data_IF_434855165544
#
_entry.id   IF_434855165544
#
_cell.length_a   1.000
_cell.length_b   1.000
_cell.length_c   1.000
_cell.angle_alpha   90.00
_cell.angle_beta   90.00
_cell.angle_gamma   90.00
#
_symmetry.space_group_name_H-M   'P 1'
#
loop_
_entity.id
_entity.type
_entity.pdbx_description
1 polymer ?
#
# COMPACT_ATOMS: atom_id res chain seq x y z
N UNK A 1 -13.21 -4.64 7.79
CA UNK A 1 -13.74 -4.30 6.47
C UNK A 1 -13.77 -5.55 5.22
N UNK A 2 -15.62 -5.14 5.23
CA UNK A 2 -15.73 -6.12 3.76
C UNK A 2 -15.82 -5.50 2.97
N UNK A 3 -15.06 -6.53 1.81
CA UNK A 3 -15.07 -6.05 -0.21
C UNK A 3 -15.77 -7.15 -0.96
N UNK A 4 -16.05 -6.36 -2.06
CA UNK A 4 -16.18 -7.34 -2.77
C UNK A 4 -15.15 -8.11 -3.58
N UNK A 5 -15.60 -9.27 -4.47
CA UNK A 5 -15.21 -10.33 -4.66
C UNK A 5 -13.97 -9.90 -5.28
N UNK A 6 -13.67 -8.73 -6.40
CA UNK A 6 -12.77 -8.13 -6.93
C UNK A 6 -12.02 -7.07 -6.24
N UNK A 7 -12.10 -6.91 -4.44
CA UNK A 7 -11.68 -5.82 -4.06
C UNK A 7 -11.69 -4.35 -4.32
N UNK A 8 -12.85 -3.90 -5.44
CA UNK A 8 -12.99 -2.85 -5.71
C UNK A 8 -14.10 -2.02 -5.09
N UNK A 9 -15.05 -2.48 -4.12
CA UNK A 9 -15.65 -2.30 -3.33
C UNK A 9 -15.84 -2.03 -1.72
N UNK A 10 -15.40 -1.36 -0.70
CA UNK A 10 -15.98 -1.53 0.29
C UNK A 10 -17.42 -1.75 0.51
N UNK A 11 -17.69 -2.99 1.41
CA UNK A 11 -19.02 -3.19 1.66
C UNK A 11 -19.54 -2.75 2.74
N UNK A 12 -18.73 -2.90 4.02
CA UNK A 12 -18.91 -2.67 5.36
C UNK A 12 -17.32 -2.14 5.93
N UNK A 13 -17.46 -1.43 6.80
CA UNK A 13 -16.37 -1.32 8.21
C UNK A 13 -17.10 -1.71 9.40
N UNK A 14 -17.92 -2.18 9.27
CA UNK A 14 -18.52 -2.87 10.91
C UNK A 14 -17.89 -3.90 11.23
N UNK A 15 -17.82 -4.50 12.45
CA UNK A 15 -17.46 -5.75 12.38
C UNK A 15 -18.17 -6.82 12.19
N UNK A 16 -19.62 -7.00 12.20
CA UNK A 16 -20.11 -7.47 11.43
C UNK A 16 -21.14 -7.01 9.65
N UNK A 17 -21.49 -8.19 9.13
CA UNK A 17 -21.77 -7.71 7.88
C UNK A 17 -23.01 -8.93 7.82
N UNK A 18 -24.33 -8.57 7.58
CA UNK A 18 -25.28 -9.52 7.18
C UNK A 18 -25.39 -9.57 5.40
N UNK A 19 -24.66 -11.02 5.15
CA UNK A 19 -24.66 -10.91 3.88
C UNK A 19 -25.75 -12.03 3.58
N UNK A 20 -26.73 -11.47 2.48
CA UNK A 20 -27.86 -12.27 1.83
C UNK A 20 -27.07 -12.72 0.52
N UNK A 21 -27.24 -13.82 0.32
CA UNK A 21 -26.58 -14.73 -1.18
C UNK A 21 -28.12 -14.17 -2.13
N UNK A 22 -27.71 -13.95 -3.35
CA UNK A 22 -28.87 -13.59 -4.17
C UNK A 22 -28.89 -15.11 -5.14
N UNK A 23 -28.24 -15.91 -4.56
CA UNK A 23 -28.78 -17.56 -5.55
C UNK A 23 -27.99 -18.57 -4.44
N UNK A 24 -28.31 -19.58 -4.60
CA UNK A 24 -28.04 -20.85 -3.53
C UNK A 24 -26.58 -20.84 -4.23
N UNK A 25 -25.41 -20.80 -2.85
CA UNK A 25 -24.19 -20.90 -3.39
C UNK A 25 -23.56 -22.27 -2.24
N UNK A 26 -22.61 -23.00 -2.55
CA UNK A 26 -22.23 -24.05 -1.94
C UNK A 26 -21.16 -23.47 -0.59
N UNK A 27 -20.65 -22.36 -1.02
CA UNK A 27 -19.20 -21.64 -0.43
C UNK A 27 -19.34 -19.85 -0.33
N UNK A 28 -18.64 -19.76 0.80
CA UNK A 28 -18.14 -18.11 1.03
C UNK A 28 -17.13 -18.22 1.65
N UNK A 29 -16.12 -17.31 1.04
CA UNK A 29 -14.49 -16.83 1.21
C UNK A 29 -14.80 -15.58 2.15
N UNK A 30 -14.57 -14.94 2.86
CA UNK A 30 -13.77 -13.92 4.14
C UNK A 30 -12.56 -13.92 4.21
N UNK A 31 -11.76 -12.77 3.04
CA UNK A 31 -10.32 -12.25 3.35
C UNK A 31 -10.54 -11.11 4.30
N UNK A 32 -10.14 -11.43 5.32
CA UNK A 32 -9.84 -10.42 6.98
C UNK A 32 -8.28 -9.71 6.32
N UNK A 33 -7.95 -8.51 5.99
CA UNK A 33 -6.69 -7.83 6.26
C UNK A 33 -6.78 -7.31 7.79
N UNK A 34 -5.46 -7.08 8.02
CA UNK A 34 -4.69 -6.44 9.54
C UNK A 34 -5.55 -4.69 9.03
N UNK A 35 -6.04 -4.29 9.47
CA UNK A 35 -5.65 -2.98 9.05
C UNK A 35 -4.72 -2.22 9.34
N UNK A 36 -3.81 -1.87 8.21
CA UNK A 36 -2.88 -0.87 7.97
C UNK A 36 -2.20 0.07 8.31
N UNK A 37 -1.32 0.69 9.10
CA UNK A 37 -1.51 2.00 9.90
C UNK A 37 -0.97 3.09 8.37
N UNK A 38 -1.95 3.82 8.16
CA UNK A 38 -1.66 4.49 7.26
C UNK A 38 -0.73 6.17 8.01
N UNK A 39 0.42 6.02 6.92
CA UNK A 39 1.41 7.27 6.96
C UNK A 39 1.03 8.53 6.23
N UNK A 40 0.35 8.74 5.73
CA UNK A 40 -0.55 9.85 5.05
C UNK A 40 -1.80 10.44 5.59
N UNK A 41 -1.90 10.60 7.36
CA UNK A 41 -2.98 10.98 7.91
C UNK A 41 -2.78 12.71 8.13
N UNK A 42 -1.29 12.80 7.82
CA UNK A 42 -1.10 14.53 7.84
C UNK A 42 -0.62 14.77 6.88
N UNK A 43 -1.13 13.91 5.68
CA UNK A 43 -0.45 14.38 4.35
C UNK A 43 0.46 13.43 3.68
N UNK A 44 0.72 13.15 2.58
CA UNK A 44 1.11 12.57 1.29
C UNK A 44 2.59 13.32 1.53
N UNK A 45 4.02 12.22 1.57
CA UNK A 45 5.00 12.48 1.21
C UNK A 45 5.86 11.52 0.45
N UNK A 46 7.18 11.80 0.09
CA UNK A 46 8.07 10.59 -0.56
C UNK A 46 8.52 10.03 0.23
N UNK A 47 8.99 10.04 1.31
CA UNK A 47 9.73 9.47 2.18
C UNK A 47 8.51 9.06 3.35
N UNK A 48 8.78 8.03 3.84
CA UNK A 48 7.67 7.42 5.33
C UNK A 48 8.65 6.80 5.90
N UNK A 49 8.71 7.39 7.76
CA UNK A 49 9.54 6.09 8.55
C UNK A 49 8.26 5.22 8.91
N UNK A 50 8.24 4.04 8.99
CA UNK A 50 8.06 3.19 9.62
C UNK A 50 8.56 2.40 10.75
N UNK A 51 7.84 2.79 11.75
CA UNK A 51 8.43 2.74 13.26
C UNK A 51 8.77 0.80 13.77
N UNK A 52 7.73 0.03 13.35
CA UNK A 52 7.09 -1.18 13.93
C UNK A 52 7.95 -2.00 12.76
N UNK A 53 7.98 -3.25 13.40
CA UNK A 53 8.64 -3.89 12.93
C UNK A 53 7.51 -4.99 12.28
N UNK A 54 7.46 -5.95 11.35
CA UNK A 54 6.42 -7.07 11.13
C UNK A 54 5.10 -6.12 11.27
N UNK A 55 4.86 -5.20 11.03
CA UNK A 55 3.32 -4.09 10.93
C UNK A 55 3.13 -3.40 9.15
N UNK A 56 1.72 -3.54 9.25
CA UNK A 56 1.54 -3.29 8.20
C UNK A 56 0.79 -2.06 7.95
N UNK A 57 1.61 -1.11 7.18
CA UNK A 57 1.21 0.44 6.54
C UNK A 57 1.11 0.58 5.23
N UNK A 58 0.49 1.88 4.98
CA UNK A 58 -0.32 2.05 3.94
C UNK A 58 -0.19 3.75 3.16
N UNK A 59 -0.31 3.77 2.37
CA UNK A 59 -0.29 5.35 1.38
C UNK A 59 -1.08 6.04 0.49
N UNK A 60 -1.33 6.74 0.20
CA UNK A 60 -2.37 7.55 -1.01
C UNK A 60 -0.42 7.32 -2.17
N UNK A 61 -1.05 6.36 -2.99
CA UNK A 61 0.07 6.48 -4.13
C UNK A 61 -0.73 7.06 -5.46
N UNK A 62 -1.40 7.56 -5.21
CA UNK A 62 -2.10 8.84 -6.26
C UNK A 62 -1.40 10.21 -6.61
N UNK A 63 -0.91 10.11 -5.48
CA UNK A 63 0.06 11.76 -5.66
C UNK A 63 1.08 11.68 -5.17
N UNK A 64 2.15 12.16 -5.79
CA UNK A 64 3.67 12.94 -6.28
C UNK A 64 4.26 13.42 -5.26
N UNK A 65 4.86 13.09 -3.87
CA UNK A 65 5.32 13.42 -3.02
C UNK A 65 4.21 14.07 -2.39
N UNK A 66 4.36 15.39 -1.76
CA UNK A 66 3.18 16.12 -0.74
C UNK A 66 2.19 16.86 -1.39
N UNK A 67 2.04 16.79 -3.43
CA UNK A 67 1.13 17.21 -3.89
C UNK A 67 1.24 18.77 -4.00
N UNK A 68 2.26 19.57 -4.16
CA UNK A 68 2.31 20.63 -3.71
C UNK A 68 3.28 21.10 -4.94
N UNK A 69 2.96 21.90 -5.59
CA UNK A 69 3.93 22.74 -6.91
C UNK A 69 5.20 23.56 -6.11
N UNK A 70 6.09 23.00 -6.54
CA UNK A 70 7.46 24.07 -6.45
C UNK A 70 7.87 24.36 -7.48
N UNK A 71 8.93 26.02 -7.74
CA UNK A 71 9.49 26.01 -8.86
C UNK A 71 9.97 25.60 -9.74
N UNK A 72 9.49 25.40 -10.73
CA UNK A 72 9.57 24.12 -12.30
C UNK A 72 9.31 22.63 -11.70
N UNK A 73 8.99 22.36 -10.60
CA UNK A 73 8.44 21.06 -9.84
C UNK A 73 7.08 21.29 -9.76
N UNK A 74 6.04 20.65 -10.92
CA UNK A 74 4.60 20.42 -10.78
C UNK A 74 4.36 19.31 -10.56
N UNK A 75 3.45 18.27 -9.23
CA UNK A 75 3.00 17.06 -9.09
C UNK A 75 2.22 17.12 -10.18
N UNK A 76 1.83 15.57 -10.93
CA UNK A 76 1.24 15.34 -11.16
C UNK A 76 0.50 14.04 -10.75
N UNK A 77 -1.23 13.54 -10.83
CA UNK A 77 -1.67 12.62 -10.57
C UNK A 77 -0.95 11.22 -11.23
N UNK A 78 -0.61 9.95 -10.36
CA UNK A 78 -0.27 9.09 -10.76
C UNK A 78 -1.06 7.73 -10.62
N UNK A 79 -1.31 7.23 -11.74
CA UNK A 79 -2.33 6.20 -12.26
C UNK A 79 -1.36 4.57 -12.53
N UNK A 80 -1.50 4.03 -11.27
CA UNK A 80 -0.73 2.90 -11.58
C UNK A 80 -1.83 1.82 -11.52
N UNK A 81 -1.08 0.28 -11.31
CA UNK A 81 -2.24 -0.75 -11.72
C UNK A 81 -1.05 -1.80 -10.80
N UNK A 82 0.05 -1.64 -10.13
CA UNK A 82 0.41 -2.90 -9.24
C UNK A 82 1.75 -1.81 -8.23
N UNK A 83 2.40 -2.25 -7.21
CA UNK A 83 3.52 -2.01 -6.82
C UNK A 83 4.89 -2.73 -6.15
N UNK A 84 5.95 -2.61 -6.63
CA UNK A 84 6.81 -3.44 -5.89
C UNK A 84 8.10 -2.82 -4.84
N UNK A 85 8.24 -3.89 -4.53
CA UNK A 85 9.75 -3.35 -3.75
C UNK A 85 10.69 -3.46 -4.89
N UNK A 86 11.46 -2.36 -5.41
CA UNK A 86 12.57 -1.95 -6.25
C UNK A 86 13.86 -2.50 -5.17
N UNK A 87 14.34 -2.11 -3.97
CA UNK A 87 15.14 -2.46 -3.10
C UNK A 87 15.55 -2.32 -1.70
N UNK A 88 16.01 -2.73 -1.56
CA UNK A 88 16.14 -2.74 0.18
C UNK A 88 17.54 -3.22 0.68
N UNK A 89 18.09 -2.53 1.85
CA UNK A 89 19.40 -2.49 2.62
C UNK A 89 19.34 -3.97 3.55
N UNK A 90 20.63 -4.39 2.51
CA UNK A 90 21.13 -6.05 3.38
C UNK A 90 21.35 -7.17 2.26
N UNK A 91 21.71 -8.25 2.46
CA UNK A 91 21.51 -9.18 1.48
C UNK A 91 20.67 -10.15 1.24
N UNK A 92 19.36 -10.09 2.53
CA UNK A 92 18.51 -11.15 2.89
C UNK A 92 17.15 -10.55 2.52
N UNK A 93 16.78 -11.10 1.10
CA UNK A 93 15.39 -10.65 0.43
C UNK A 93 14.41 -10.55 1.42
N UNK A 94 13.59 -9.85 1.52
CA UNK A 94 12.01 -9.58 2.25
C UNK A 94 12.55 -9.02 3.82
N UNK A 95 13.60 -9.02 3.73
CA UNK A 95 14.29 -8.45 5.58
C UNK A 95 13.93 -6.96 6.05
N UNK A 96 13.39 -6.30 5.17
CA UNK A 96 13.16 -4.96 5.37
C UNK A 96 12.17 -4.63 4.76
N UNK A 97 11.29 -5.20 3.74
CA UNK A 97 9.76 -4.99 3.58
C UNK A 97 9.56 -6.30 3.28
N UNK A 98 8.49 -7.33 3.66
CA UNK A 98 7.96 -8.92 3.63
C UNK A 98 6.86 -8.65 2.47
N UNK A 99 5.76 -7.81 2.26
CA UNK A 99 5.13 -7.59 1.58
C UNK A 99 4.58 -6.34 0.88
N UNK A 100 4.42 -6.31 -0.66
CA UNK A 100 3.41 -5.10 -0.79
C UNK A 100 2.93 -5.37 -1.68
N UNK A 101 1.29 -4.63 -2.12
CA UNK A 101 0.29 -4.51 -2.50
C UNK A 101 -0.15 -3.08 -2.68
N UNK A 102 -0.57 -3.05 -4.26
CA UNK A 102 -1.65 -1.88 -4.77
C UNK A 102 -2.94 -2.26 -5.06
N UNK A 103 -3.74 -1.66 -4.23
CA UNK A 103 -5.00 -1.63 -4.83
C UNK A 103 -5.64 0.14 -4.14
N UNK A 104 -6.89 -0.07 -5.24
CA UNK A 104 -7.91 1.43 -4.69
C UNK A 104 -6.92 2.75 -4.46
N UNK A 105 -6.16 2.78 -5.33
CA UNK A 105 -4.74 4.11 -5.34
C UNK A 105 -3.94 4.23 -3.86
N UNK A 106 -3.99 2.96 -3.49
CA UNK A 106 -2.94 2.98 -2.20
C UNK A 106 -1.89 1.93 -2.42
N UNK A 107 -0.44 2.09 -1.79
CA UNK A 107 0.16 1.07 -1.37
C UNK A 107 0.07 0.54 -0.28
N UNK A 108 -0.11 -0.45 -0.16
CA UNK A 108 0.03 -1.31 1.16
C UNK A 108 1.35 -1.88 1.40
N UNK A 109 2.59 -1.92 2.60
CA UNK A 109 3.56 -2.74 2.13
C UNK A 109 3.08 -3.40 4.06
N UNK A 110 4.19 -4.41 4.21
CA UNK A 110 4.42 -4.86 5.55
C UNK A 110 6.06 -4.67 5.71
N UNK A 111 6.34 -4.11 6.87
CA UNK A 111 7.75 -4.16 7.23
C UNK A 111 8.26 -5.73 7.64
N UNK A 112 9.33 -6.20 7.59
CA UNK A 112 10.17 -7.16 7.63
C UNK A 112 10.58 -6.90 9.43
N UNK A 113 11.33 -8.34 9.18
CA UNK A 113 12.26 -8.45 10.79
C UNK A 113 13.28 -7.95 10.56
N UNK A 114 13.62 -6.39 9.50
CA UNK A 114 14.82 -6.40 9.88
C UNK A 114 14.71 -4.81 10.06
N UNK A 115 15.63 -3.56 10.35
CA UNK A 115 15.55 -2.12 10.34
C UNK A 115 16.44 -2.10 9.14
N UNK A 116 16.40 -0.73 8.32
CA UNK A 116 16.81 -0.31 6.88
C UNK A 116 16.25 0.40 6.32
N UNK A 117 16.24 0.36 5.19
CA UNK A 117 15.68 1.09 3.80
C UNK A 117 15.37 0.47 2.59
N UNK A 118 14.59 0.79 2.06
CA UNK A 118 13.95 0.12 0.91
C UNK A 118 13.01 1.55 0.17
N UNK A 119 12.72 1.50 -1.32
CA UNK A 119 12.48 1.24 -2.57
C UNK A 119 11.25 1.10 -2.43
N UNK A 120 10.26 1.74 -2.78
CA UNK A 120 8.36 0.96 -3.06
C UNK A 120 8.34 1.82 -4.25
N UNK A 121 8.48 1.33 -5.53
CA UNK A 121 7.75 1.48 -6.79
C UNK A 121 6.27 1.03 -7.34
N UNK A 122 5.68 2.43 -7.54
CA UNK A 122 4.63 2.22 -8.44
C UNK A 122 4.72 1.52 -9.80
N UNK A 123 4.09 0.59 -10.74
CA UNK A 123 4.17 0.23 -11.57
C UNK A 123 3.19 0.69 -12.69
N UNK A 124 2.72 1.16 -13.93
CA UNK A 124 2.10 1.46 -14.55
C UNK A 124 1.33 -0.08 -15.22
N UNK A 125 0.29 0.51 -16.24
CA UNK A 125 -0.31 -0.29 -17.29
C UNK A 125 0.73 -1.95 -18.12
N UNK A 126 2.06 -1.03 -18.20
CA UNK A 126 3.28 -1.65 -18.93
C UNK A 126 4.10 -2.15 -18.13
N UNK A 127 4.19 -1.89 -16.82
CA UNK A 127 5.08 -2.66 -15.92
C UNK A 127 6.15 -1.56 -16.00
N UNK A 128 5.85 -0.34 -16.31
CA UNK A 128 7.12 0.92 -15.85
C UNK A 128 6.42 1.48 -14.59
N UNK A 129 8.08 1.80 -14.42
CA UNK A 129 7.71 2.92 -12.87
C UNK A 129 8.08 4.08 -12.98
N UNK A 130 6.14 4.63 -12.47
CA UNK A 130 6.27 5.90 -13.25
C UNK A 130 6.95 6.78 -11.65
N UNK A 131 7.23 5.91 -10.27
CA UNK A 131 7.22 6.83 -9.49
C UNK A 131 7.05 5.76 -8.00
N UNK A 132 8.67 6.11 -7.56
CA UNK A 132 8.96 5.67 -6.28
C UNK A 132 9.14 6.18 -4.48
N UNK A 133 8.51 5.46 -4.15
CA UNK A 133 8.52 6.41 -2.30
C UNK A 133 9.94 5.71 -2.01
N UNK A 134 10.68 6.46 -0.73
CA UNK A 134 11.84 5.54 0.24
C UNK A 134 11.05 5.39 1.29
N UNK A 135 11.00 4.16 1.55
CA UNK A 135 10.79 4.18 3.49
C UNK A 135 12.01 3.95 4.44
N UNK A 136 11.90 4.45 5.74
CA UNK A 136 12.65 4.24 6.41
C UNK A 136 12.39 2.77 7.55
N UNK A 137 12.57 2.11 7.58
CA UNK A 137 12.16 1.07 8.68
C UNK A 137 13.25 1.29 9.97
N UNK A 138 12.68 2.36 11.10
CA UNK A 138 13.73 2.63 12.11
C UNK A 138 12.88 2.35 13.31
N UNK A 139 13.61 2.68 14.71
CA UNK A 139 13.21 2.71 16.20
C UNK A 139 12.11 3.83 15.96
#
# INVERSE_FOLDING_TARGET
>A
MVLDSGYTQRLSTSATYAFRPQKARTELYARFKAEAIPLDEDGTANCYIARKLNTTYSFDATVQGNGKTTTNIRPQRLNGTSAILIWETGTERNAIISDVSFADGRITFTTGSKRGNAGIGLLDSRGECIWSWHIWSVD
#
